data_IF_918219449045
#
_entry.id   IF_918219449045
#
_cell.length_a   1.000
_cell.length_b   1.000
_cell.length_c   1.000
_cell.angle_alpha   90.00
_cell.angle_beta   90.00
_cell.angle_gamma   90.00
#
_symmetry.space_group_name_H-M   'P 1'
#
loop_
_entity.id
_entity.type
_entity.pdbx_description
1 polymer ?
#
# COMPACT_ATOMS: atom_id res chain seq x y z
N UNK A 1 -65.24 44.63 -11.19
CA UNK A 1 -64.53 42.98 -10.21
C UNK A 1 -64.00 42.15 -11.07
N UNK A 2 -62.55 42.10 -11.17
CA UNK A 2 -61.59 41.11 -11.52
C UNK A 2 -60.28 41.45 -10.75
N UNK A 3 -60.34 40.30 -9.86
CA UNK A 3 -58.97 40.13 -9.16
C UNK A 3 -58.84 38.77 -9.36
N UNK A 4 -57.73 38.44 -10.27
CA UNK A 4 -56.92 37.31 -10.89
C UNK A 4 -56.38 36.94 -9.93
N UNK A 5 -56.12 35.88 -9.31
CA UNK A 5 -55.08 35.17 -8.46
C UNK A 5 -53.89 34.89 -9.60
N UNK A 6 -52.55 34.56 -8.39
CA UNK A 6 -51.60 33.58 -8.44
C UNK A 6 -50.58 33.98 -9.34
N UNK A 7 -49.58 33.99 -9.05
CA UNK A 7 -48.47 33.00 -9.29
C UNK A 7 -46.85 33.76 -9.31
N UNK A 8 -46.63 33.57 -8.00
CA UNK A 8 -45.38 34.09 -7.41
C UNK A 8 -44.09 32.82 -7.36
N UNK A 9 -44.96 31.42 -7.45
CA UNK A 9 -43.97 30.44 -6.55
C UNK A 9 -43.47 29.53 -7.43
N UNK A 10 -43.99 29.36 -8.84
CA UNK A 10 -42.94 28.18 -9.50
C UNK A 10 -41.94 28.61 -10.19
N UNK A 11 -40.78 30.37 -9.92
CA UNK A 11 -39.87 30.54 -10.33
C UNK A 11 -38.61 30.10 -9.46
N UNK A 12 -39.10 30.21 -8.40
CA UNK A 12 -37.94 30.29 -7.80
C UNK A 12 -37.83 29.12 -6.85
N UNK A 13 -38.75 28.33 -6.96
CA UNK A 13 -38.44 27.11 -6.20
C UNK A 13 -38.07 25.94 -6.98
N UNK A 14 -38.11 26.50 -8.64
CA UNK A 14 -37.47 25.34 -9.79
C UNK A 14 -35.90 25.80 -9.46
N UNK A 15 -35.42 26.98 -9.57
CA UNK A 15 -33.95 27.77 -9.51
C UNK A 15 -33.20 26.60 -7.71
N UNK A 16 -33.70 27.01 -7.49
CA UNK A 16 -33.31 25.86 -5.75
C UNK A 16 -33.44 24.67 -5.96
N UNK A 17 -34.31 24.18 -6.70
CA UNK A 17 -34.06 22.53 -7.02
C UNK A 17 -32.80 22.16 -7.60
N UNK A 18 -32.74 22.57 -8.71
CA UNK A 18 -31.47 22.70 -9.86
C UNK A 18 -29.92 22.84 -9.05
N UNK A 19 -30.04 24.01 -8.15
CA UNK A 19 -28.77 24.35 -7.67
C UNK A 19 -28.66 22.74 -6.73
N UNK A 20 -29.43 22.18 -5.68
CA UNK A 20 -29.90 21.59 -5.03
C UNK A 20 -28.92 20.09 -5.43
N UNK A 21 -29.57 19.75 -6.49
CA UNK A 21 -29.32 19.02 -7.32
C UNK A 21 -28.06 18.75 -8.05
N UNK A 22 -27.62 19.69 -8.29
CA UNK A 22 -26.49 19.48 -8.97
C UNK A 22 -25.30 19.36 -7.61
N UNK A 23 -25.45 20.12 -7.14
CA UNK A 23 -24.43 20.48 -5.24
C UNK A 23 -24.61 18.85 -5.09
N UNK A 24 -25.50 18.17 -4.71
CA UNK A 24 -25.74 16.63 -4.90
C UNK A 24 -24.79 15.70 -5.53
N UNK A 25 -24.80 16.29 -7.17
CA UNK A 25 -24.71 15.11 -7.92
C UNK A 25 -23.17 15.33 -8.13
N UNK A 26 -22.50 16.74 -7.64
CA UNK A 26 -21.01 17.37 -7.72
C UNK A 26 -20.69 16.18 -6.61
N UNK A 27 -21.05 16.14 -5.37
CA UNK A 27 -20.75 15.60 -4.34
C UNK A 27 -20.65 14.03 -4.64
N UNK A 28 -21.65 13.15 -4.95
CA UNK A 28 -21.60 11.76 -5.87
C UNK A 28 -20.42 11.84 -6.72
N UNK A 29 -20.07 12.91 -7.67
CA UNK A 29 -18.86 12.38 -8.83
C UNK A 29 -17.43 12.76 -8.09
N UNK A 30 -17.74 14.05 -7.15
CA UNK A 30 -16.29 13.75 -6.45
C UNK A 30 -15.89 12.47 -5.26
N UNK A 31 -16.87 12.08 -4.37
CA UNK A 31 -16.94 10.82 -3.73
C UNK A 31 -16.75 9.45 -4.68
N UNK A 32 -17.15 9.54 -5.53
CA UNK A 32 -16.87 8.67 -6.54
C UNK A 32 -15.26 8.52 -7.42
N UNK A 33 -14.88 9.67 -7.45
CA UNK A 33 -13.51 9.85 -7.76
C UNK A 33 -12.35 9.69 -7.02
N UNK A 34 -12.41 9.77 -5.76
CA UNK A 34 -11.98 9.21 -4.48
C UNK A 34 -11.16 8.33 -4.60
N UNK A 35 -10.55 7.96 -5.23
CA UNK A 35 -9.39 6.48 -5.19
C UNK A 35 -8.68 6.51 -4.06
N UNK A 36 -8.85 5.14 -3.44
CA UNK A 36 -7.64 4.68 -2.43
C UNK A 36 -6.55 3.83 -2.91
N UNK A 37 -5.31 4.32 -3.09
CA UNK A 37 -3.80 3.46 -2.67
C UNK A 37 -4.00 2.07 -2.42
N UNK A 38 -3.70 0.55 -3.10
CA UNK A 38 -3.74 -0.35 -2.58
C UNK A 38 -2.77 -1.06 -1.39
N UNK A 39 -3.52 -1.46 -0.82
CA UNK A 39 -3.01 -1.63 0.28
C UNK A 39 -1.72 -3.23 -0.32
N UNK A 40 -0.50 -2.70 -0.31
CA UNK A 40 0.67 -4.16 -0.19
C UNK A 40 1.01 -4.17 1.42
N UNK A 41 0.82 -5.58 1.71
CA UNK A 41 1.74 -6.12 2.86
C UNK A 41 2.66 -7.15 3.09
N UNK A 42 3.31 -7.88 3.77
CA UNK A 42 3.95 -9.00 3.54
C UNK A 42 3.42 -9.73 4.49
N UNK A 43 2.83 -10.89 4.61
CA UNK A 43 1.90 -11.90 5.42
C UNK A 43 3.01 -12.81 6.35
N UNK A 44 4.27 -13.21 5.12
CA UNK A 44 4.93 -14.27 5.45
C UNK A 44 6.35 -13.64 4.95
N UNK A 45 7.68 -14.05 5.42
CA UNK A 45 8.98 -13.67 5.64
C UNK A 45 9.23 -14.87 6.35
N UNK A 46 10.40 -15.76 5.93
CA UNK A 46 10.78 -16.75 6.57
C UNK A 46 11.79 -17.12 5.70
N UNK A 47 13.38 -16.59 6.40
CA UNK A 47 14.92 -16.85 5.98
C UNK A 47 15.51 -18.31 6.29
N UNK A 48 15.58 -18.81 5.22
CA UNK A 48 15.79 -20.73 5.75
C UNK A 48 17.39 -20.33 5.97
N UNK A 49 18.44 -19.41 5.90
CA UNK A 49 19.72 -19.21 6.32
C UNK A 49 19.98 -19.43 7.46
N UNK A 50 19.12 -18.39 8.44
CA UNK A 50 18.83 -18.24 9.79
C UNK A 50 18.35 -19.62 10.95
N UNK A 51 17.92 -20.46 10.14
CA UNK A 51 16.80 -21.19 11.02
C UNK A 51 17.77 -22.41 11.06
N UNK A 52 18.33 -22.34 12.83
CA UNK A 52 19.50 -24.03 13.10
C UNK A 52 18.86 -25.10 12.59
N UNK A 53 17.34 -25.27 12.99
CA UNK A 53 16.78 -26.68 12.65
C UNK A 53 16.67 -27.04 11.55
N UNK A 54 16.73 -26.48 10.22
CA UNK A 54 17.18 -26.80 9.16
C UNK A 54 18.40 -27.34 8.91
N UNK A 55 19.01 -28.54 8.92
CA UNK A 55 20.29 -28.78 9.01
C UNK A 55 21.24 -28.36 7.40
N UNK A 56 20.95 -27.49 6.66
CA UNK A 56 21.68 -26.82 5.61
C UNK A 56 22.12 -25.62 6.22
N UNK A 57 23.60 -25.76 6.37
CA UNK A 57 24.40 -24.83 6.54
C UNK A 57 24.61 -23.67 5.18
N UNK A 58 23.93 -23.95 4.03
CA UNK A 58 24.01 -23.25 2.94
C UNK A 58 23.05 -22.60 2.62
N UNK A 59 21.98 -23.39 2.82
CA UNK A 59 20.39 -22.88 2.24
C UNK A 59 19.98 -21.51 2.56
N UNK A 60 20.41 -20.14 1.33
CA UNK A 60 20.74 -18.90 1.81
C UNK A 60 19.00 -18.31 1.27
N UNK A 61 18.00 -18.84 0.76
CA UNK A 61 16.90 -18.82 0.41
C UNK A 61 15.91 -17.86 1.35
N UNK A 62 15.24 -17.20 0.83
CA UNK A 62 13.98 -16.28 1.38
C UNK A 62 13.28 -16.46 0.81
N UNK A 63 12.22 -17.11 1.33
CA UNK A 63 10.58 -17.37 0.98
C UNK A 63 9.63 -15.98 1.94
N UNK A 64 9.02 -15.51 0.77
CA UNK A 64 7.88 -14.39 1.28
C UNK A 64 6.75 -14.55 0.36
N UNK A 65 5.94 -14.35 1.18
CA UNK A 65 4.39 -13.95 0.67
C UNK A 65 3.75 -12.60 0.69
N UNK A 66 3.91 -11.56 -0.57
CA UNK A 66 3.15 -10.03 -1.10
C UNK A 66 1.81 -10.77 -1.01
N UNK A 67 1.03 -9.95 -0.14
CA UNK A 67 -0.25 -9.64 -0.05
C UNK A 67 -0.56 -8.29 -0.72
N UNK A 68 -1.52 -8.19 -1.66
CA UNK A 68 -2.01 -6.84 -2.54
C UNK A 68 -3.33 -6.96 -2.15
N UNK A 69 -4.51 -5.94 -1.52
CA UNK A 69 -5.37 -5.71 -1.22
C UNK A 69 -6.23 -4.39 -1.69
N UNK A 70 -7.07 -4.58 -2.58
CA UNK A 70 -7.80 -3.42 -3.28
C UNK A 70 -8.80 -3.37 -2.56
N UNK A 71 -8.99 -2.32 -1.95
CA UNK A 71 -9.93 -1.74 -0.76
C UNK A 71 -10.97 -0.81 -1.28
N UNK A 72 -10.81 -0.46 -3.19
CA UNK A 72 -11.68 0.57 -3.63
C UNK A 72 -12.82 -0.33 -3.82
N UNK A 73 -14.24 0.03 -4.03
CA UNK A 73 -15.46 -0.50 -4.15
C UNK A 73 -15.94 -0.56 -5.17
N UNK A 74 -15.44 0.62 -5.92
CA UNK A 74 -15.96 0.89 -7.51
C UNK A 74 -14.75 0.43 -8.42
N UNK A 75 -13.63 0.25 -8.26
CA UNK A 75 -12.59 0.10 -9.01
C UNK A 75 -11.74 -0.79 -9.45
N UNK A 76 -11.29 -1.47 -10.26
CA UNK A 76 -10.67 -2.32 -10.25
C UNK A 76 -9.13 -1.29 -10.22
N UNK A 77 -8.12 -2.31 -10.28
CA UNK A 77 -6.63 -2.19 -10.21
C UNK A 77 -6.16 -3.16 -11.32
N UNK A 78 -5.21 -2.05 -12.41
CA UNK A 78 -4.17 -2.61 -13.04
C UNK A 78 -2.63 -2.42 -12.88
N UNK A 79 -2.25 -3.48 -11.86
CA UNK A 79 -0.57 -3.65 -11.37
C UNK A 79 0.29 -3.42 -12.92
N UNK A 80 1.37 -2.87 -13.25
CA UNK A 80 2.34 -3.37 -14.09
C UNK A 80 3.31 -4.10 -13.34
N UNK A 81 4.65 -4.68 -13.66
CA UNK A 81 5.43 -5.48 -13.19
C UNK A 81 5.45 -5.49 -11.60
N UNK A 82 5.60 -6.20 -10.95
CA UNK A 82 5.48 -6.48 -9.36
C UNK A 82 7.16 -5.88 -9.19
N UNK A 83 8.52 -5.54 -8.91
CA UNK A 83 9.67 -5.47 -8.66
C UNK A 83 9.91 -5.77 -7.11
N UNK A 84 10.30 -6.57 -6.42
CA UNK A 84 10.50 -6.68 -5.35
C UNK A 84 12.17 -6.67 -4.70
N UNK A 85 12.63 -5.74 -4.25
CA UNK A 85 14.21 -6.08 -3.88
C UNK A 85 14.42 -5.89 -2.59
N UNK A 86 15.06 -7.04 -2.01
CA UNK A 86 15.51 -7.05 -1.13
C UNK A 86 16.55 -7.02 -0.46
N UNK A 87 16.52 -6.40 0.82
CA UNK A 87 18.08 -5.83 1.36
C UNK A 87 18.68 -6.16 2.98
N UNK A 88 19.76 -6.20 3.41
CA UNK A 88 19.63 -6.79 4.62
C UNK A 88 20.57 -5.57 5.29
N UNK A 89 19.94 -5.69 6.63
CA UNK A 89 19.94 -4.30 7.22
C UNK A 89 19.29 -2.93 6.54
N UNK A 90 19.27 -1.85 7.26
CA UNK A 90 18.68 -0.31 7.16
C UNK A 90 19.22 0.45 5.48
N UNK A 91 20.31 0.03 5.56
CA UNK A 91 21.30 0.57 4.08
C UNK A 91 20.73 0.11 3.21
N UNK A 92 20.25 0.76 2.04
CA UNK A 92 19.57 -0.05 0.64
C UNK A 92 21.16 0.20 0.12
N UNK A 93 22.06 0.03 0.70
CA UNK A 93 23.82 0.12 -0.30
C UNK A 93 23.77 -1.36 -0.86
N UNK A 94 23.77 -2.48 -0.80
CA UNK A 94 23.83 -3.80 -1.35
C UNK A 94 22.30 -4.37 -1.33
N UNK A 95 21.81 -4.91 -2.32
CA UNK A 95 20.30 -5.19 -2.77
C UNK A 95 21.09 -7.29 -2.66
N UNK A 96 20.31 -8.31 -1.75
CA UNK A 96 20.67 -9.53 -1.40
C UNK A 96 19.95 -10.05 -2.29
N UNK A 97 19.16 -9.43 -2.86
CA UNK A 97 17.76 -10.54 -3.88
C UNK A 97 17.22 -9.43 -4.52
N UNK A 98 16.71 -9.78 -5.76
CA UNK A 98 15.24 -9.52 -6.17
C UNK A 98 14.47 -10.69 -6.87
N UNK A 99 13.00 -10.24 -6.82
CA UNK A 99 12.14 -10.83 -7.15
C UNK A 99 10.63 -9.94 -8.10
N UNK A 100 10.20 -10.47 -9.55
CA UNK A 100 9.71 -10.09 -10.20
C UNK A 100 8.52 -11.02 -10.63
N UNK A 101 6.97 -10.16 -10.51
CA UNK A 101 6.08 -10.82 -10.85
C UNK A 101 5.18 -9.93 -11.88
N UNK A 102 4.50 -10.41 -12.90
CA UNK A 102 4.12 -9.98 -14.26
C UNK A 102 3.25 -9.26 -13.72
N UNK A 103 2.38 -7.81 -14.57
CA UNK A 103 1.48 -7.27 -14.28
C UNK A 103 -0.23 -8.30 -14.51
N UNK A 104 -1.28 -7.68 -14.04
CA UNK A 104 -2.01 -7.92 -13.67
C UNK A 104 -3.22 -7.26 -13.48
N UNK A 105 -4.13 -7.81 -13.20
CA UNK A 105 -5.93 -7.12 -13.25
C UNK A 105 -6.13 -7.86 -11.84
N UNK A 106 -6.34 -6.62 -11.09
CA UNK A 106 -7.29 -7.12 -9.44
C UNK A 106 -8.36 -6.39 -9.98
N UNK A 107 -9.51 -7.20 -9.80
CA UNK A 107 -10.75 -6.57 -9.49
C UNK A 107 -10.90 -5.60 -7.92
N UNK A 108 -12.19 -5.26 -7.76
CA UNK A 108 -12.73 -4.24 -7.14
C UNK A 108 -12.61 -5.26 -5.38
N UNK A 109 -12.66 -4.49 -3.98
CA UNK A 109 -12.48 -5.45 -2.75
C UNK A 109 -12.45 -6.50 -2.71
N UNK A 110 -10.63 -7.08 -3.76
CA UNK A 110 -9.81 -8.31 -3.85
C UNK A 110 -9.22 -7.56 -3.43
N UNK A 111 -8.42 -9.56 -2.69
CA UNK A 111 -6.81 -9.38 -2.21
C UNK A 111 -6.70 -10.63 -3.21
N UNK A 112 -4.88 -10.89 -3.28
CA UNK A 112 -4.43 -11.44 -4.04
C UNK A 112 -2.91 -11.78 -3.40
N UNK A 113 -2.39 -12.93 -3.23
CA UNK A 113 -1.43 -13.30 -3.03
C UNK A 113 -0.42 -13.47 -3.55
N UNK A 114 1.09 -13.63 -3.59
CA UNK A 114 1.69 -13.15 -4.30
C UNK A 114 3.12 -14.02 -3.91
N UNK A 115 3.43 -15.51 -3.85
CA UNK A 115 4.41 -15.84 -2.89
C UNK A 115 6.04 -16.46 -3.91
N UNK A 116 6.75 -16.05 -3.31
CA UNK A 116 7.84 -16.52 -4.10
C UNK A 116 9.05 -16.69 -3.37
N UNK A 117 10.39 -17.26 -3.83
CA UNK A 117 11.73 -17.62 -3.07
C UNK A 117 12.74 -16.78 -3.86
N UNK A 118 14.02 -16.35 -3.02
CA UNK A 118 14.88 -15.83 -3.21
C UNK A 118 15.85 -15.97 -3.14
N UNK A 119 16.59 -16.29 -3.80
CA UNK A 119 18.75 -16.54 -3.31
C UNK A 119 19.25 -15.24 -2.77
N UNK A 120 19.46 -15.23 -1.12
CA UNK A 120 20.09 -14.27 -0.96
C UNK A 120 21.78 -13.83 -0.80
N UNK A 121 22.72 -12.95 -1.59
CA UNK A 121 23.84 -13.24 -1.78
C UNK A 121 24.40 -12.15 -0.75
N UNK A 122 25.30 -11.93 -0.82
CA UNK A 122 26.33 -10.76 0.07
C UNK A 122 25.81 -10.72 1.34
N UNK A 123 25.01 -11.26 2.15
CA UNK A 123 24.89 -11.05 3.88
C UNK A 123 25.99 -12.36 4.31
N UNK A 124 26.23 -11.83 5.09
CA UNK A 124 27.17 -12.23 6.52
C UNK A 124 26.12 -13.07 7.43
N UNK A 125 25.76 -14.32 7.29
CA UNK A 125 24.87 -14.77 8.07
C UNK A 125 25.12 -15.13 8.98
N UNK A 126 26.80 -15.33 9.46
CA UNK A 126 27.26 -15.92 10.88
C UNK A 126 26.42 -14.25 11.66
N UNK A 127 27.01 -13.08 11.25
CA UNK A 127 26.87 -11.89 12.25
C UNK A 127 25.28 -11.05 11.86
N UNK A 128 24.05 -11.94 10.84
CA UNK A 128 22.98 -12.10 11.08
C UNK A 128 22.26 -13.04 12.33
N UNK A 129 22.75 -14.18 12.04
CA UNK A 129 22.58 -15.20 13.14
C UNK A 129 23.03 -14.68 14.55
N UNK A 130 24.29 -14.14 14.64
CA UNK A 130 24.40 -13.28 16.42
C UNK A 130 22.84 -12.57 16.78
N UNK A 131 23.20 -11.63 15.80
CA UNK A 131 21.98 -10.69 15.37
C UNK A 131 20.87 -10.84 16.15
N UNK A 132 20.20 -12.41 15.38
CA UNK A 132 19.11 -13.08 15.91
C UNK A 132 18.85 -13.70 17.42
N UNK A 133 20.22 -13.95 17.72
CA UNK A 133 20.40 -14.90 18.95
C UNK A 133 20.47 -13.94 19.86
N UNK A 134 20.74 -12.46 20.01
CA UNK A 134 20.95 -11.65 21.30
C UNK A 134 19.52 -11.38 21.90
N UNK A 135 19.80 -11.04 23.45
CA UNK A 135 18.74 -10.75 24.28
C UNK A 135 18.10 -9.41 23.41
N UNK A 136 16.64 -10.01 22.63
CA UNK A 136 15.75 -9.08 22.36
C UNK A 136 16.29 -8.64 20.75
N UNK A 137 17.36 -9.20 20.27
CA UNK A 137 18.02 -9.02 18.71
C UNK A 137 16.87 -9.68 18.25
N UNK A 138 17.10 -8.82 16.76
CA UNK A 138 16.42 -9.65 15.41
C UNK A 138 17.09 -9.24 14.07
N UNK A 139 17.30 -10.26 13.19
CA UNK A 139 18.05 -10.01 11.85
C UNK A 139 17.44 -8.67 11.19
N UNK A 140 17.23 -7.65 11.05
CA UNK A 140 16.66 -6.98 9.78
C UNK A 140 16.77 -6.58 8.84
N UNK A 141 15.78 -6.97 7.69
CA UNK A 141 15.61 -6.99 6.26
C UNK A 141 14.98 -6.35 6.06
N UNK A 142 15.35 -5.23 4.26
CA UNK A 142 13.89 -4.47 4.24
C UNK A 142 13.70 -4.80 2.87
N UNK A 143 12.53 -4.76 2.81
CA UNK A 143 11.88 -4.92 1.27
C UNK A 143 11.28 -3.70 0.87
N UNK A 144 11.54 -3.20 -0.57
CA UNK A 144 11.23 -2.87 -1.64
C UNK A 144 10.56 -3.23 -2.51
N UNK A 145 9.54 -2.37 -2.68
CA UNK A 145 8.48 -2.90 -3.95
C UNK A 145 7.98 -1.83 -5.02
N UNK A 146 8.40 -1.65 -5.69
CA UNK A 146 8.19 -0.95 -6.80
C UNK A 146 7.50 -1.40 -8.04
N UNK A 147 5.99 -0.42 -8.18
CA UNK A 147 5.25 -0.68 -9.19
C UNK A 147 4.58 0.61 -9.34
N UNK A 148 3.82 0.04 -10.88
CA UNK A 148 3.79 1.37 -11.00
C UNK A 148 1.47 0.91 -11.14
N UNK A 149 0.43 1.54 -10.95
CA UNK A 149 -1.18 1.33 -10.86
C UNK A 149 -1.82 1.85 -11.66
N UNK A 150 -2.94 1.12 -12.46
CA UNK A 150 -3.96 2.14 -13.39
C UNK A 150 -4.88 2.06 -12.72
N UNK A 151 -6.50 2.25 -12.56
CA UNK A 151 -7.54 2.21 -11.81
C UNK A 151 -8.22 2.52 -12.73
N UNK A 152 -9.18 1.30 -13.15
CA UNK A 152 -10.23 1.29 -14.31
C UNK A 152 -11.66 1.89 -12.89
N UNK A 153 -12.15 3.13 -13.88
CA UNK A 153 -13.28 3.93 -13.28
C UNK A 153 -14.21 3.62 -14.14
N UNK A 154 -15.36 2.59 -13.98
CA UNK A 154 -16.22 2.34 -15.01
C UNK A 154 -16.03 2.15 -16.38
N UNK A 155 -15.58 3.32 -17.15
CA UNK A 155 -15.39 3.12 -18.83
C UNK A 155 -13.75 3.71 -19.32
N UNK A 156 -13.06 4.54 -18.26
CA UNK A 156 -12.03 4.77 -18.78
C UNK A 156 -10.82 4.37 -17.41
N UNK A 157 -9.23 4.11 -18.11
CA UNK A 157 -8.40 3.99 -16.94
C UNK A 157 -7.56 5.31 -16.63
N UNK A 158 -7.44 5.60 -15.41
CA UNK A 158 -7.05 6.62 -14.94
C UNK A 158 -5.08 6.71 -15.67
N UNK A 159 -4.36 7.92 -15.68
CA UNK A 159 -2.99 7.82 -15.65
C UNK A 159 -2.73 6.54 -14.79
N UNK A 160 -1.01 6.82 -15.26
CA UNK A 160 -0.37 5.32 -14.42
C UNK A 160 0.30 6.35 -13.51
N UNK A 161 -0.12 5.58 -11.99
CA UNK A 161 0.55 6.07 -10.66
C UNK A 161 1.76 4.88 -10.01
N UNK A 162 3.25 5.41 -10.17
CA UNK A 162 4.52 5.00 -9.66
C UNK A 162 3.74 4.60 -8.22
N UNK A 163 3.94 3.69 -7.80
CA UNK A 163 3.91 3.13 -6.29
C UNK A 163 5.40 2.86 -5.61
N UNK A 164 6.32 3.23 -4.84
CA UNK A 164 7.46 2.68 -4.06
C UNK A 164 7.09 2.72 -3.16
N UNK A 165 7.00 1.47 -2.04
CA UNK A 165 6.91 1.06 -1.36
C UNK A 165 8.01 0.34 -0.47
N UNK A 166 8.07 0.40 0.53
CA UNK A 166 9.06 -0.37 2.51
C UNK A 166 8.58 -0.54 2.98
N UNK A 167 9.35 -1.32 3.22
CA UNK A 167 9.67 -1.63 4.89
C UNK A 167 10.49 -2.66 5.56
N UNK A 168 11.02 -2.33 6.87
CA UNK A 168 12.14 -3.00 7.60
C UNK A 168 11.27 -4.20 8.25
N UNK A 169 11.44 -5.39 8.08
CA UNK A 169 11.18 -6.71 8.64
C UNK A 169 11.94 -7.23 9.53
N UNK A 170 11.32 -7.51 10.92
CA UNK A 170 12.46 -7.86 12.04
C UNK A 170 12.58 -9.52 11.69
N UNK A 171 13.68 -10.34 12.05
CA UNK A 171 13.45 -11.21 11.59
C UNK A 171 13.86 -12.36 13.06
N UNK A 172 13.40 -13.51 13.56
CA UNK A 172 14.28 -14.28 14.99
C UNK A 172 15.14 -15.07 14.70
N UNK A 173 15.89 -15.95 15.36
CA UNK A 173 16.60 -16.75 15.67
C UNK A 173 16.20 -18.38 14.62
N UNK A 174 14.84 -18.28 14.35
CA UNK A 174 14.48 -19.13 13.48
C UNK A 174 14.32 -18.99 12.34
N UNK A 175 14.10 -17.94 11.63
CA UNK A 175 14.72 -17.49 10.57
C UNK A 175 12.60 -16.77 10.20
N UNK A 176 12.03 -16.61 10.92
CA UNK A 176 10.29 -16.14 10.87
C UNK A 176 10.56 -14.65 11.01
N UNK A 177 9.56 -14.24 10.22
CA UNK A 177 9.21 -12.87 10.63
C UNK A 177 8.50 -12.81 12.10
N UNK A 178 9.22 -11.48 13.02
CA UNK A 178 8.60 -11.44 13.99
C UNK A 178 7.20 -10.22 14.04
N UNK A 179 6.13 -10.86 14.26
CA UNK A 179 4.76 -10.08 14.04
C UNK A 179 4.61 -9.70 15.27
N UNK A 180 4.33 -7.90 15.24
CA UNK A 180 3.42 -7.26 16.24
C UNK A 180 1.81 -7.77 16.56
N UNK A 181 1.41 -7.87 15.26
CA UNK A 181 0.13 -8.38 15.16
C UNK A 181 -0.83 -9.35 13.93
N UNK A 182 -1.48 -9.93 14.81
CA UNK A 182 -2.40 -11.09 13.73
C UNK A 182 -2.41 -11.02 12.32
N UNK A 183 -1.45 -9.62 12.01
CA UNK A 183 -1.38 -9.37 10.20
C UNK A 183 -0.61 -9.05 9.84
N UNK A 184 -0.54 -9.22 8.42
CA UNK A 184 1.27 -8.88 7.83
C UNK A 184 1.29 -7.34 8.09
N UNK A 185 2.65 -7.05 7.67
CA UNK A 185 3.50 -6.11 7.87
C UNK A 185 3.03 -5.62 6.53
N UNK A 186 2.37 -4.03 6.46
CA UNK A 186 2.28 -3.28 5.58
C UNK A 186 3.21 -2.68 5.37
N UNK A 187 3.52 -2.21 3.78
CA UNK A 187 4.49 -1.40 3.36
C UNK A 187 3.94 -0.07 2.46
N UNK A 188 4.62 0.86 3.58
CA UNK A 188 4.56 1.89 3.46
C UNK A 188 5.22 2.66 2.32
N UNK A 189 5.32 4.23 1.83
CA UNK A 189 6.05 4.57 1.11
C UNK A 189 7.15 4.59 1.63
N UNK A 190 8.29 4.47 0.36
CA UNK A 190 9.65 4.13 1.18
C UNK A 190 10.59 5.08 1.72
N UNK A 191 10.08 6.49 2.38
CA UNK A 191 10.86 7.35 2.82
C UNK A 191 11.20 6.51 4.05
N UNK A 192 12.41 6.64 4.92
CA UNK A 192 12.71 6.27 5.92
C UNK A 192 11.42 6.87 7.31
N UNK A 193 10.94 6.14 8.09
CA UNK A 193 10.55 6.30 9.06
C UNK A 193 11.19 6.04 10.42
N UNK A 194 12.25 7.04 10.78
CA UNK A 194 12.71 6.96 12.24
C UNK A 194 11.58 6.84 12.90
N UNK A 195 11.66 5.25 13.80
CA UNK A 195 10.76 5.15 14.68
C UNK A 195 11.29 5.87 15.81
N UNK A 196 9.91 7.02 16.00
CA UNK A 196 10.26 7.80 17.21
C UNK A 196 8.55 7.73 17.46
N UNK A 197 8.66 7.79 19.22
CA UNK A 197 7.58 7.83 19.89
C UNK A 197 6.23 8.91 19.81
N UNK A 198 5.03 8.59 19.74
CA UNK A 198 4.07 9.48 19.12
C UNK A 198 3.92 10.56 20.09
N UNK A 199 4.17 12.00 19.91
CA UNK A 199 3.82 12.89 20.43
C UNK A 199 2.24 13.30 20.17
N UNK A 200 1.82 13.89 20.72
CA UNK A 200 0.20 14.38 20.53
C UNK A 200 -0.27 14.62 19.33
N UNK A 201 -1.57 14.41 18.12
CA UNK A 201 -1.81 15.23 17.01
C UNK A 201 -2.67 16.38 17.57
N UNK A 202 -1.96 17.34 17.15
CA UNK A 202 -2.79 18.44 17.17
C UNK A 202 -3.45 18.15 15.81
N UNK A 203 -4.59 18.63 15.95
CA UNK A 203 -5.47 19.45 14.91
C UNK A 203 -5.16 20.51 14.13
N UNK A 204 -5.08 19.80 12.46
CA UNK A 204 -5.09 21.28 11.44
C UNK A 204 -6.36 20.87 10.72
N UNK A 205 -7.09 21.97 10.73
CA UNK A 205 -8.60 22.15 10.54
C UNK A 205 -8.48 21.76 8.92
N UNK A 206 -9.57 21.89 8.20
CA UNK A 206 -10.20 22.17 6.89
C UNK A 206 -9.96 23.25 6.20
N UNK A 207 -8.85 23.40 5.20
CA UNK A 207 -8.83 24.42 4.64
C UNK A 207 -9.18 23.87 3.03
N UNK A 208 -10.35 24.78 3.23
CA UNK A 208 -11.84 25.01 1.58
C UNK A 208 -10.25 25.39 0.48
N UNK A 209 -9.81 24.99 -0.39
CA UNK A 209 -9.65 25.67 -1.66
C UNK A 209 -10.35 24.11 -3.05
N UNK A 210 -11.18 24.19 -3.32
CA UNK A 210 -11.63 23.35 -4.50
C UNK A 210 -10.88 24.16 -5.65
N UNK A 211 -9.54 23.99 -6.08
CA UNK A 211 -9.11 24.16 -7.23
C UNK A 211 -9.32 22.61 -7.89
N UNK A 212 -10.80 22.51 -9.00
CA UNK A 212 -10.74 22.02 -9.99
C UNK A 212 -9.82 22.34 -10.86
N UNK A 213 -9.55 21.05 -11.77
CA UNK A 213 -8.54 21.82 -12.99
C UNK A 213 -6.75 21.17 -12.49
N UNK A 214 -6.50 20.33 -11.86
CA UNK A 214 -5.24 19.84 -11.77
C UNK A 214 -5.41 18.54 -12.52
N UNK A 215 -6.44 18.02 -13.12
CA UNK A 215 -6.10 17.27 -14.48
C UNK A 215 -5.67 16.16 -14.30
N UNK A 216 -7.09 15.10 -14.52
CA UNK A 216 -7.19 13.62 -14.96
C UNK A 216 -5.82 12.54 -14.88
#
# INVERSE_FOLDING_TARGET
MAGTDSDGGGFLGFCSSVLFTSGVAALFIWLSLRTSKPVCSIEQFDVFALNKTHNSTGNHTIYFDLKLNNKNKDKAVFYDALNLTFYYDSDRNSAVGNASFPGFHQGNQKSTHRTGTVEARGVNWEAAAEAAVAANGSAVFRVDLATAVRFKIVFWKTKRHKLKLGHELMVNDQGSLIRTKKKGVKLTSGARKHSFYPAPVEMMGPALAFIFFWWI
#
